data_IF_387152071613
#
_entry.id   IF_387152071613
#
_cell.length_a   1.000
_cell.length_b   1.000
_cell.length_c   1.000
_cell.angle_alpha   90.00
_cell.angle_beta   90.00
_cell.angle_gamma   90.00
#
_symmetry.space_group_name_H-M   'P 1'
#
loop_
_entity.id
_entity.type
_entity.pdbx_description
1 polymer ?
#
# COMPACT_ATOMS: atom_id res chain seq x y z
N UNK A 1 65.50 9.48 3.54
CA UNK A 1 64.58 8.18 3.98
C UNK A 1 63.86 8.75 5.26
N UNK A 2 62.89 8.37 4.99
CA UNK A 2 61.50 7.68 4.34
C UNK A 2 60.44 8.61 4.23
N UNK A 3 60.03 9.26 3.15
CA UNK A 3 58.13 10.15 3.13
C UNK A 3 57.20 8.83 3.31
N UNK A 4 56.25 9.31 4.60
CA UNK A 4 55.89 8.50 4.83
C UNK A 4 54.62 8.96 4.50
N UNK A 5 54.02 9.26 3.41
CA UNK A 5 52.83 9.93 3.16
C UNK A 5 51.48 8.94 3.48
N UNK A 6 51.34 9.12 4.81
CA UNK A 6 49.90 8.43 4.96
C UNK A 6 48.86 9.20 4.44
N UNK A 7 48.46 8.99 3.24
CA UNK A 7 46.97 9.11 2.47
C UNK A 7 46.04 8.61 3.07
N UNK A 8 45.58 8.94 4.15
CA UNK A 8 43.71 8.47 4.97
C UNK A 8 43.14 8.57 3.80
N UNK A 9 42.89 7.44 2.99
CA UNK A 9 42.18 6.72 1.92
C UNK A 9 40.50 7.03 2.71
N UNK A 10 39.90 8.15 2.71
CA UNK A 10 38.46 7.95 3.58
C UNK A 10 37.78 7.09 2.67
N UNK A 11 37.88 6.16 2.91
CA UNK A 11 36.28 4.94 2.45
C UNK A 11 35.20 5.92 2.58
N UNK A 12 34.99 6.11 2.15
CA UNK A 12 33.30 6.58 2.43
C UNK A 12 32.47 5.18 1.52
N UNK A 13 32.57 4.61 2.48
CA UNK A 13 31.35 3.12 2.84
C UNK A 13 29.98 4.27 2.66
N UNK A 14 29.97 4.47 1.57
CA UNK A 14 28.53 4.54 0.45
C UNK A 14 27.68 3.38 1.35
N UNK A 15 27.15 3.20 2.28
CA UNK A 15 26.14 1.89 2.54
C UNK A 15 24.73 2.14 1.66
N UNK A 16 24.20 1.56 1.22
CA UNK A 16 22.97 2.07 -0.02
C UNK A 16 21.71 2.12 1.34
N UNK A 17 21.14 2.98 1.28
CA UNK A 17 20.03 3.15 2.04
C UNK A 17 18.93 2.36 1.99
N UNK A 18 19.10 1.32 2.99
CA UNK A 18 18.20 0.07 2.60
C UNK A 18 16.65 0.91 2.95
N UNK A 19 15.96 1.81 1.97
CA UNK A 19 14.51 1.72 2.22
C UNK A 19 13.90 0.61 2.75
N UNK A 20 13.13 0.81 3.64
CA UNK A 20 12.32 0.27 3.76
C UNK A 20 11.02 0.04 2.43
N UNK A 21 10.44 -1.40 2.89
CA UNK A 21 9.53 -1.39 1.73
C UNK A 21 8.41 -0.25 1.51
N UNK A 22 7.63 0.10 0.52
CA UNK A 22 6.81 0.36 0.87
C UNK A 22 5.27 0.58 0.23
N UNK A 23 4.24 0.38 0.62
CA UNK A 23 2.89 -0.61 0.04
C UNK A 23 3.03 0.85 -1.28
N UNK A 24 2.19 0.48 -2.04
CA UNK A 24 2.27 1.01 -3.38
C UNK A 24 0.71 1.64 -3.42
N UNK A 25 0.20 2.69 -4.37
CA UNK A 25 -0.64 3.24 -3.96
C UNK A 25 -1.95 2.24 -4.51
N UNK A 26 -3.07 2.53 -4.05
CA UNK A 26 -3.97 2.04 -4.23
C UNK A 26 -4.55 2.69 -5.41
N UNK A 27 -5.21 1.53 -6.45
CA UNK A 27 -5.90 2.74 -7.63
C UNK A 27 -7.26 1.85 -6.89
N UNK A 28 -8.27 3.03 -6.95
CA UNK A 28 -9.19 3.02 -6.83
C UNK A 28 -10.47 3.16 -8.00
N UNK A 29 -11.11 1.99 -8.89
CA UNK A 29 -11.93 2.37 -9.53
C UNK A 29 -13.58 2.09 -9.55
N UNK A 30 -14.42 3.35 -10.15
CA UNK A 30 -15.94 2.99 -9.73
C UNK A 30 -16.30 2.03 -11.15
N UNK A 31 -17.24 0.70 -10.27
CA UNK A 31 -17.50 -0.04 -11.31
C UNK A 31 -19.13 0.67 -11.90
N UNK A 32 -19.30 0.06 -13.09
CA UNK A 32 -21.17 0.26 -13.69
C UNK A 32 -21.73 -0.74 -13.39
N UNK A 33 -23.32 -0.94 -12.84
CA UNK A 33 -23.61 0.51 -12.79
C UNK A 33 -23.86 0.80 -11.20
N UNK A 34 -22.85 0.06 -10.54
CA UNK A 34 -22.89 0.33 -9.03
C UNK A 34 -20.91 -0.51 -8.51
N UNK A 35 -20.62 -0.15 -7.23
CA UNK A 35 -19.49 -0.59 -6.39
C UNK A 35 -18.15 -0.19 -7.30
N UNK A 36 -17.19 -0.92 -6.37
CA UNK A 36 -16.04 -0.11 -6.74
C UNK A 36 -14.95 -1.12 -6.91
N UNK A 37 -13.82 -1.26 -7.16
CA UNK A 37 -12.58 -1.87 -6.57
C UNK A 37 -11.03 -0.94 -5.73
N UNK A 38 -10.32 -1.84 -5.34
CA UNK A 38 -9.79 -1.42 -4.70
C UNK A 38 -8.03 -2.41 -5.16
N UNK A 39 -7.22 -1.77 -5.68
CA UNK A 39 -6.37 -2.86 -6.14
C UNK A 39 -5.03 -2.31 -6.23
N UNK A 40 -3.60 -3.25 -5.76
CA UNK A 40 -2.51 -2.65 -5.94
C UNK A 40 -1.74 -3.62 -6.93
N UNK A 41 -0.79 -2.98 -7.65
CA UNK A 41 -0.19 -4.02 -8.47
C UNK A 41 0.74 -5.28 -7.61
N UNK A 42 0.93 -6.54 -8.17
CA UNK A 42 1.71 -7.48 -7.60
C UNK A 42 3.28 -7.41 -7.62
N UNK A 43 4.03 -7.96 -6.71
CA UNK A 43 5.19 -7.22 -6.63
C UNK A 43 5.92 -9.00 -5.99
N UNK A 44 7.20 -8.97 -6.20
CA UNK A 44 7.48 -10.31 -5.95
C UNK A 44 8.07 -10.56 -3.73
N UNK A 45 7.22 -11.45 -3.76
CA UNK A 45 7.37 -11.66 -2.18
C UNK A 45 5.78 -11.10 -1.53
N UNK A 46 4.87 -10.47 -2.35
CA UNK A 46 3.49 -10.28 -1.72
C UNK A 46 2.65 -11.82 -1.46
N UNK A 47 2.40 -11.97 -0.52
CA UNK A 47 1.47 -12.93 -0.31
C UNK A 47 0.04 -13.08 0.63
N UNK A 48 -0.16 -11.63 1.08
CA UNK A 48 -1.11 -10.94 1.04
C UNK A 48 -1.30 -9.11 0.85
N UNK A 49 -2.63 -9.28 0.55
CA UNK A 49 -2.92 -7.60 0.52
C UNK A 49 -4.54 -7.41 1.09
N UNK A 50 -4.40 -7.02 2.24
CA UNK A 50 -5.67 -5.98 2.54
C UNK A 50 -6.09 -4.76 2.97
N UNK A 51 -7.45 -4.71 2.44
CA UNK A 51 -8.41 -3.23 3.06
C UNK A 51 -8.78 -3.32 3.44
N UNK A 52 -8.70 -1.77 4.67
CA UNK A 52 -9.78 -1.18 5.58
C UNK A 52 -10.26 0.25 5.16
N UNK A 53 -11.50 -0.05 5.37
CA UNK A 53 -12.26 1.22 4.76
C UNK A 53 -13.42 2.04 5.24
N UNK A 54 -13.94 3.10 5.24
CA UNK A 54 -15.01 3.39 5.34
C UNK A 54 -15.42 5.03 4.44
N UNK A 55 -17.04 4.91 4.06
CA UNK A 55 -17.64 5.95 3.32
C UNK A 55 -17.91 6.62 4.02
N UNK A 56 -17.69 8.31 4.02
CA UNK A 56 -18.14 9.53 4.65
C UNK A 56 -17.41 9.65 6.16
N UNK A 57 -16.52 8.66 6.45
CA UNK A 57 -16.47 8.74 7.76
C UNK A 57 -14.83 8.55 8.04
N UNK A 58 -14.17 9.13 8.60
CA UNK A 58 -12.59 9.33 8.76
C UNK A 58 -12.33 7.91 9.43
N UNK A 59 -11.42 7.27 9.34
CA UNK A 59 -10.36 6.40 9.96
C UNK A 59 -9.94 6.63 11.14
N UNK A 60 -10.35 5.85 12.28
CA UNK A 60 -9.34 6.20 13.89
C UNK A 60 -8.59 5.22 13.90
N UNK A 61 -7.53 5.42 13.78
CA UNK A 61 -6.36 5.03 13.64
C UNK A 61 -6.32 3.66 12.54
N UNK A 62 -5.99 2.46 13.02
CA UNK A 62 -6.22 1.81 11.87
C UNK A 62 -7.50 0.33 12.27
N UNK A 63 -8.38 1.13 12.52
CA UNK A 63 -9.79 0.47 12.52
C UNK A 63 -10.06 -0.38 11.48
N UNK A 64 -11.10 -1.55 12.11
CA UNK A 64 -11.28 -2.40 10.50
C UNK A 64 -12.09 -1.80 9.43
N UNK A 65 -12.64 -0.16 9.78
CA UNK A 65 -13.92 -0.03 8.87
C UNK A 65 -15.41 -0.85 8.72
N UNK A 66 -15.90 -0.68 7.48
CA UNK A 66 -17.47 -0.90 6.96
C UNK A 66 -16.58 -2.09 6.19
N UNK A 67 -15.37 -1.79 5.29
CA UNK A 67 -14.87 -2.58 4.15
C UNK A 67 -14.26 -3.14 5.18
N UNK A 68 -13.66 -4.51 5.19
CA UNK A 68 -12.44 -5.13 6.05
C UNK A 68 -12.18 -6.61 5.50
N UNK A 69 -11.42 -6.34 4.20
CA UNK A 69 -11.12 -8.19 3.69
C UNK A 69 -9.54 -8.25 3.81
N UNK A 70 -9.17 -9.54 3.96
CA UNK A 70 -8.04 -9.77 3.15
C UNK A 70 -7.84 -10.81 1.65
N UNK A 71 -7.64 -10.46 0.82
CA UNK A 71 -6.85 -10.96 -0.27
C UNK A 71 -5.57 -11.59 -0.70
N UNK A 72 -6.06 -13.02 -1.19
CA UNK A 72 -4.81 -13.77 -0.46
C UNK A 72 -4.13 -14.62 -1.88
N UNK A 73 -4.79 -13.83 -2.97
CA UNK A 73 -4.15 -14.49 -4.29
C UNK A 73 -4.78 -12.93 -5.17
N UNK A 74 -3.23 -12.85 -5.83
CA UNK A 74 -3.27 -12.05 -7.26
C UNK A 74 -4.04 -12.46 -8.38
N UNK A 75 -4.35 -11.47 -9.02
CA UNK A 75 -5.07 -12.26 -10.42
C UNK A 75 -4.52 -11.44 -11.29
N UNK A 76 -4.10 -11.46 -12.66
CA UNK A 76 -3.29 -11.20 -13.68
C UNK A 76 -2.18 -9.93 -12.93
N UNK A 77 -1.22 -10.44 -12.12
CA UNK A 77 -0.54 -9.00 -11.60
C UNK A 77 -1.30 -8.13 -10.53
N UNK A 78 -2.36 -8.68 -10.16
CA UNK A 78 -2.96 -7.30 -9.40
C UNK A 78 -3.71 -8.07 -7.77
N UNK A 79 -3.54 -7.50 -7.13
CA UNK A 79 -4.47 -7.96 -5.67
C UNK A 79 -5.31 -6.76 -5.82
N UNK A 80 -6.75 -7.03 -5.52
CA UNK A 80 -7.76 -6.52 -5.70
C UNK A 80 -9.06 -6.79 -4.84
N UNK A 81 -9.79 -6.23 -4.23
CA UNK A 81 -10.60 -6.21 -3.35
C UNK A 81 -11.58 -5.62 -4.45
N UNK A 82 -12.70 -5.82 -4.31
CA UNK A 82 -14.15 -5.59 -5.20
C UNK A 82 -15.65 -5.41 -4.19
N UNK A 83 -16.10 -4.60 -4.56
CA UNK A 83 -17.66 -4.46 -3.60
C UNK A 83 -18.64 -4.15 -4.88
N UNK A 84 -19.47 -5.17 -5.19
CA UNK A 84 -20.31 -5.01 -7.03
C UNK A 84 -21.60 -3.76 -6.39
N UNK A 85 -21.69 -3.96 -4.63
CA UNK A 85 -22.81 -3.35 -4.30
C UNK A 85 -22.72 -2.20 -3.63
N UNK A 86 -21.61 -1.59 -3.55
CA UNK A 86 -22.05 -0.29 -3.10
C UNK A 86 -22.15 0.51 -4.04
N UNK A 87 -23.58 1.71 -3.27
CA UNK A 87 -23.62 3.01 -4.23
C UNK A 87 -22.73 4.30 -3.89
N UNK A 88 -21.89 4.25 -4.46
CA UNK A 88 -20.82 5.33 -4.50
C UNK A 88 -21.50 6.39 -5.11
N UNK A 89 -21.32 7.69 -4.15
CA UNK A 89 -22.44 8.86 -5.60
C UNK A 89 -20.97 9.70 -5.73
N UNK A 90 -20.94 10.80 -6.30
CA UNK A 90 -20.13 12.07 -6.55
C UNK A 90 -19.97 12.59 -4.99
N UNK A 91 -19.02 13.71 -5.25
CA UNK A 91 -18.97 13.91 -3.73
C UNK A 91 -18.33 12.95 -2.60
N UNK A 92 -18.63 12.15 -2.64
CA UNK A 92 -18.98 10.81 -1.54
C UNK A 92 -17.34 10.69 -1.48
N UNK A 93 -16.92 10.28 -0.12
CA UNK A 93 -15.04 10.05 0.48
C UNK A 93 -15.28 9.04 1.10
N UNK A 94 -14.11 8.00 0.64
CA UNK A 94 -13.56 7.01 0.69
C UNK A 94 -12.53 7.10 1.57
N UNK A 95 -12.47 6.77 3.08
CA UNK A 95 -11.60 6.86 3.91
C UNK A 95 -10.85 5.64 4.06
N UNK A 96 -9.38 5.23 3.92
CA UNK A 96 -8.81 3.69 3.74
C UNK A 96 -7.78 3.58 4.75
N UNK A 97 -7.14 2.71 4.52
CA UNK A 97 -5.75 2.04 4.79
C UNK A 97 -5.41 0.88 4.12
N UNK A 98 -4.72 0.55 3.63
CA UNK A 98 -3.99 -0.71 3.11
C UNK A 98 -3.00 -1.27 3.79
N UNK A 99 -2.63 -2.87 3.77
CA UNK A 99 -1.60 -3.77 4.24
C UNK A 99 -1.24 -4.61 2.86
N UNK A 100 0.06 -4.65 3.23
CA UNK A 100 0.75 -5.93 2.75
C UNK A 100 1.63 -6.91 3.27
N UNK A 101 1.24 -8.24 3.47
CA UNK A 101 2.18 -9.17 3.60
C UNK A 101 3.70 -8.96 2.82
N UNK A 102 4.88 -9.05 2.56
CA UNK A 102 5.64 -8.82 1.90
C UNK A 102 7.03 -9.94 2.58
N UNK A 103 7.13 -10.51 1.73
CA UNK A 103 8.46 -11.70 2.28
C UNK A 103 8.54 -12.47 3.58
N UNK A 104 6.93 -11.64 4.40
CA UNK A 104 6.60 -12.37 5.41
C UNK A 104 6.79 -11.17 6.71
N UNK A 105 6.88 -10.20 6.04
CA UNK A 105 6.82 -8.86 6.86
C UNK A 105 5.98 -8.31 6.38
N UNK A 106 5.23 -7.48 7.77
CA UNK A 106 4.08 -6.74 7.38
C UNK A 106 3.90 -4.66 7.08
N UNK A 107 4.12 -4.38 6.15
CA UNK A 107 3.44 -3.02 5.63
C UNK A 107 2.11 -2.51 5.35
N UNK A 108 2.13 -0.99 5.64
CA UNK A 108 1.12 -0.60 5.36
C UNK A 108 1.03 0.66 4.85
N UNK A 109 -0.20 1.06 4.26
CA UNK A 109 -0.12 2.67 3.74
C UNK A 109 -1.33 3.52 4.47
N UNK A 110 -1.17 3.93 5.73
CA UNK A 110 -2.02 4.98 6.11
C UNK A 110 -2.65 5.87 5.62
N UNK A 111 -3.74 6.41 5.89
CA UNK A 111 -4.47 7.59 5.81
C UNK A 111 -4.93 8.42 4.24
N UNK A 112 -5.53 7.01 3.54
CA UNK A 112 -5.63 6.94 2.01
C UNK A 112 -7.40 7.81 1.87
N UNK A 113 -7.75 8.15 1.15
CA UNK A 113 -8.49 9.24 0.85
C UNK A 113 -8.66 9.25 -0.27
N UNK A 114 -10.33 9.10 -0.96
CA UNK A 114 -10.21 8.93 -2.43
C UNK A 114 -11.81 9.97 -2.50
N UNK A 115 -12.38 10.81 -3.30
CA UNK A 115 -13.10 11.27 -3.65
C UNK A 115 -13.66 10.81 -4.97
N UNK A 116 -15.39 10.62 -5.06
CA UNK A 116 -16.14 9.83 -5.86
C UNK A 116 -16.29 10.86 -7.16
#
# INVERSE_FOLDING_TARGET
MFKILFCVYFIHILLPSSSAYQVPAAQIKLLQPRGFSVSIPDEQGITLFAFHGKLNEEMNGLEAGTWSQDITKSINGWWTFYDMNAELKPGDVLYFWTYVLKDGLGYRRDNGVFTV
#
